data_IF_839639295766
#
_entry.id   IF_839639295766
#
_cell.length_a   1.000
_cell.length_b   1.000
_cell.length_c   1.000
_cell.angle_alpha   90.00
_cell.angle_beta   90.00
_cell.angle_gamma   90.00
#
_symmetry.space_group_name_H-M   'P 1'
#
loop_
_entity.id
_entity.type
_entity.pdbx_description
1 polymer ?
#
# COMPACT_ATOMS: atom_id res chain seq x y z
N UNK A 1 -1.54 12.44 3.93
CA UNK A 1 -1.34 12.40 2.15
C UNK A 1 -3.17 12.68 1.64
N UNK A 2 -3.68 13.98 1.16
CA UNK A 2 -4.74 14.13 0.47
C UNK A 2 -4.16 14.30 -0.63
N UNK A 3 -4.90 13.88 -2.13
CA UNK A 3 -4.95 14.33 -3.53
C UNK A 3 -3.80 13.73 -4.15
N UNK A 4 -3.73 13.95 -5.50
CA UNK A 4 -2.62 13.42 -6.27
C UNK A 4 -1.51 13.79 -5.95
N UNK A 5 -1.66 15.23 -6.03
CA UNK A 5 -0.28 15.98 -5.74
C UNK A 5 0.74 15.59 -5.07
N UNK A 6 0.27 15.13 -3.53
CA UNK A 6 0.94 14.96 -2.14
C UNK A 6 1.63 13.37 -2.71
N UNK A 7 0.26 12.66 -2.88
CA UNK A 7 0.57 11.76 -2.96
C UNK A 7 1.65 11.14 -4.35
N UNK A 8 1.77 12.20 -5.52
CA UNK A 8 2.63 12.05 -6.43
C UNK A 8 4.08 12.63 -6.18
N UNK A 9 3.90 13.57 -4.91
CA UNK A 9 5.40 13.84 -4.23
C UNK A 9 6.05 13.26 -3.66
N UNK A 10 5.57 12.17 -2.36
CA UNK A 10 5.67 11.36 -1.53
C UNK A 10 5.89 9.97 -2.51
N UNK A 11 5.48 9.59 -3.56
CA UNK A 11 6.23 8.22 -4.51
C UNK A 11 7.29 8.65 -4.98
N UNK A 12 7.32 9.79 -5.46
CA UNK A 12 8.61 10.16 -6.42
C UNK A 12 9.73 10.44 -5.79
N UNK A 13 9.49 10.83 -3.78
CA UNK A 13 10.70 10.40 -3.00
C UNK A 13 10.97 9.42 -2.80
N UNK A 14 9.76 8.71 -2.34
CA UNK A 14 10.45 7.26 -1.80
C UNK A 14 11.01 6.69 -3.26
N UNK A 15 10.12 6.26 -4.05
CA UNK A 15 11.04 5.49 -5.02
C UNK A 15 12.65 6.03 -5.61
N UNK A 16 12.97 6.83 -4.84
CA UNK A 16 14.35 7.46 -5.37
C UNK A 16 14.99 6.83 -4.02
N UNK A 17 14.47 6.85 -3.04
CA UNK A 17 15.44 6.03 -1.42
C UNK A 17 15.43 4.60 -1.65
N UNK A 18 13.89 3.99 -2.08
CA UNK A 18 14.60 1.99 -2.04
C UNK A 18 14.78 1.31 -3.16
N UNK A 19 15.26 0.30 -2.93
CA UNK A 19 16.05 -0.54 -4.19
C UNK A 19 14.92 -1.99 -3.14
N UNK A 20 15.70 -3.11 -4.63
CA UNK A 20 15.05 -4.49 -4.28
C UNK A 20 13.58 -4.40 -3.41
N UNK A 21 12.68 -3.89 -3.39
CA UNK A 21 11.40 -3.91 -3.32
C UNK A 21 10.84 -5.23 -3.27
N UNK A 22 10.54 -6.15 -2.77
CA UNK A 22 9.70 -7.20 -3.02
C UNK A 22 8.43 -6.64 -2.06
N UNK A 23 7.11 -7.27 -2.42
CA UNK A 23 5.80 -6.93 -1.67
C UNK A 23 4.84 -8.52 -1.77
N UNK A 24 5.36 -9.13 -0.90
CA UNK A 24 3.86 -10.14 -0.94
C UNK A 24 2.54 -9.90 -0.37
N UNK A 25 1.26 -10.02 -0.58
CA UNK A 25 0.27 -9.89 -0.57
C UNK A 25 -0.64 -10.81 0.24
N UNK A 26 -1.05 -11.02 1.47
CA UNK A 26 -1.90 -12.75 1.83
C UNK A 26 -3.37 -11.75 2.97
N UNK A 27 -4.07 -12.43 3.24
CA UNK A 27 -5.20 -12.94 3.91
C UNK A 27 -6.05 -11.74 3.16
N UNK A 28 -6.45 -11.63 1.76
CA UNK A 28 -7.06 -10.75 1.09
C UNK A 28 -8.47 -10.82 0.87
N UNK A 29 -9.46 -9.85 1.92
CA UNK A 29 -10.89 -10.01 1.71
C UNK A 29 -11.61 -8.77 0.73
N UNK A 30 -12.75 -9.26 0.05
CA UNK A 30 -13.33 -7.99 -1.10
C UNK A 30 -14.58 -8.11 -0.53
N UNK A 31 -14.95 -6.71 -0.72
CA UNK A 31 -16.35 -6.37 -0.64
C UNK A 31 -16.90 -5.44 -1.88
N UNK A 32 -17.99 -5.58 -2.15
CA UNK A 32 -18.13 -5.27 -3.64
C UNK A 32 -19.69 -3.94 -3.36
N UNK A 33 -20.22 -2.78 -3.81
CA UNK A 33 -20.82 -1.99 -3.53
C UNK A 33 -21.14 -0.77 -4.18
N UNK A 34 -21.61 -1.86 -5.17
CA UNK A 34 -21.85 -0.73 -6.41
C UNK A 34 -20.20 -0.79 -7.21
N UNK A 35 -20.26 0.63 -7.40
CA UNK A 35 -19.21 1.08 -8.02
C UNK A 35 -17.98 1.41 -6.70
N UNK A 36 -18.28 0.70 -5.84
CA UNK A 36 -17.29 0.82 -4.70
C UNK A 36 -16.61 -0.66 -4.68
N UNK A 37 -15.15 -0.63 -4.58
CA UNK A 37 -14.55 -1.83 -4.09
C UNK A 37 -13.52 -1.66 -3.02
N UNK A 38 -14.05 -2.72 -1.71
CA UNK A 38 -13.14 -2.17 -0.55
C UNK A 38 -12.41 -3.68 -0.76
N UNK A 39 -11.01 -3.17 -0.32
CA UNK A 39 -9.83 -4.66 -0.17
C UNK A 39 -9.25 -4.50 0.95
N UNK A 40 -9.29 -5.41 2.04
CA UNK A 40 -8.43 -5.75 3.37
C UNK A 40 -7.69 -6.84 2.63
N UNK A 41 -6.11 -6.29 3.01
CA UNK A 41 -5.04 -7.52 3.31
C UNK A 41 -4.30 -7.56 4.04
N UNK A 42 -3.49 -8.32 3.79
CA UNK A 42 -2.08 -8.20 4.84
C UNK A 42 -0.76 -7.83 3.51
N UNK A 43 -0.31 -6.96 3.98
CA UNK A 43 1.12 -6.32 2.72
C UNK A 43 2.59 -6.87 3.96
N UNK A 44 3.14 -7.86 3.38
CA UNK A 44 4.54 -8.03 3.52
C UNK A 44 5.64 -7.25 2.38
N UNK A 45 6.34 -6.42 3.23
CA UNK A 45 7.33 -5.54 2.09
C UNK A 45 8.73 -5.47 2.45
N UNK A 46 9.60 -6.45 2.02
CA UNK A 46 10.97 -6.44 2.26
C UNK A 46 11.55 -5.17 1.49
N UNK A 47 12.56 -4.20 1.74
CA UNK A 47 13.15 -3.32 0.81
C UNK A 47 14.58 -2.85 1.16
N UNK A 48 15.47 -2.55 0.78
CA UNK A 48 16.83 -2.01 1.10
C UNK A 48 16.71 -0.45 0.99
N UNK A 49 16.81 0.22 2.31
CA UNK A 49 16.51 1.89 1.90
C UNK A 49 17.85 2.26 2.91
N UNK A 50 18.84 3.17 2.26
CA UNK A 50 19.92 4.05 2.22
C UNK A 50 21.09 2.60 2.84
N UNK A 51 20.93 1.39 2.25
CA UNK A 51 21.53 0.13 2.02
C UNK A 51 21.44 -0.87 3.17
N UNK A 52 20.42 -0.12 4.17
CA UNK A 52 19.59 -1.39 5.30
C UNK A 52 18.58 -1.97 4.63
N UNK A 53 18.44 -3.50 5.01
CA UNK A 53 17.25 -3.76 4.81
C UNK A 53 16.14 -3.63 6.15
N UNK A 54 15.13 -3.70 5.56
CA UNK A 54 13.78 -3.05 5.96
C UNK A 54 12.72 -4.13 5.59
N UNK A 55 12.32 -4.40 6.75
CA UNK A 55 10.83 -5.07 6.81
C UNK A 55 9.82 -4.81 7.00
N UNK A 56 8.73 -4.63 6.59
CA UNK A 56 7.53 -3.95 6.92
C UNK A 56 5.88 -4.54 6.88
N UNK A 57 5.50 -5.06 7.90
CA UNK A 57 4.36 -6.12 8.33
C UNK A 57 3.23 -5.16 8.41
N UNK A 58 2.20 -5.41 7.67
CA UNK A 58 0.77 -3.99 7.99
C UNK A 58 -0.21 -4.77 7.37
N UNK A 59 -1.40 -4.69 8.08
CA UNK A 59 -2.51 -4.68 7.24
C UNK A 59 -3.31 -3.39 7.00
N UNK A 60 -3.86 -3.42 5.58
CA UNK A 60 -3.94 -2.72 4.18
C UNK A 60 -5.46 -2.18 4.04
N UNK A 61 -6.39 -1.67 4.19
CA UNK A 61 -7.33 -1.22 3.48
C UNK A 61 -7.00 -0.87 2.21
N UNK A 62 -7.31 -0.93 0.99
CA UNK A 62 -7.53 0.07 -0.37
C UNK A 62 -9.42 0.01 -0.61
N UNK A 63 -9.30 1.37 -0.71
CA UNK A 63 -10.81 1.72 -1.84
C UNK A 63 -10.73 1.66 -2.76
N UNK A 64 -11.35 1.33 -3.48
CA UNK A 64 -11.76 1.94 -4.78
C UNK A 64 -12.99 2.33 -5.12
N UNK A 65 -13.02 3.17 -6.75
CA UNK A 65 -14.50 3.38 -6.90
C UNK A 65 -13.95 3.66 -8.97
N UNK A 66 -15.21 2.88 -9.16
CA UNK A 66 -15.22 2.62 -10.61
C UNK A 66 -15.57 3.54 -11.38
N UNK A 67 -14.72 4.20 -12.06
CA UNK A 67 -14.63 5.22 -13.41
C UNK A 67 -14.77 4.32 -14.21
N UNK A 68 -16.44 5.12 -15.22
CA UNK A 68 -16.34 4.21 -16.11
C UNK A 68 -15.84 2.48 -16.24
N UNK A 69 -14.93 2.22 -17.53
CA UNK A 69 -14.25 0.61 -17.15
C UNK A 69 -13.16 0.26 -16.15
N UNK A 70 -12.92 1.69 -15.29
CA UNK A 70 -11.27 1.32 -14.12
C UNK A 70 -11.99 1.64 -12.96
N UNK A 71 -11.50 0.60 -12.35
CA UNK A 71 -11.04 0.88 -10.88
C UNK A 71 -9.82 1.63 -10.82
N UNK A 72 -10.37 2.49 -10.05
CA UNK A 72 -9.51 3.48 -9.69
C UNK A 72 -9.13 3.55 -7.91
N UNK A 73 -8.08 3.70 -7.17
CA UNK A 73 -8.04 3.80 -5.81
C UNK A 73 -8.13 5.25 -5.44
N UNK A 74 -8.64 5.43 -4.31
CA UNK A 74 -9.59 6.60 -3.45
C UNK A 74 -9.24 7.02 -1.98
N UNK A 75 -8.58 5.91 -1.64
CA UNK A 75 -8.08 5.60 -0.15
C UNK A 75 -7.36 4.38 0.13
N UNK A 76 -5.81 4.32 0.24
CA UNK A 76 -5.21 3.56 0.38
C UNK A 76 -4.34 3.98 1.88
N UNK A 77 -4.78 2.98 3.15
CA UNK A 77 -4.73 3.06 4.33
C UNK A 77 -3.62 1.53 4.88
N UNK A 78 -2.28 1.79 4.99
CA UNK A 78 -1.87 0.76 5.42
C UNK A 78 -0.89 1.60 7.22
N UNK A 79 -1.29 0.45 8.15
CA UNK A 79 -0.70 0.41 9.24
C UNK A 79 0.37 -0.81 9.90
N UNK A 80 1.83 0.03 9.83
CA UNK A 80 2.68 -1.10 9.99
C UNK A 80 3.10 -1.24 11.05
N UNK A 81 2.92 -2.85 11.78
CA UNK A 81 3.22 -2.63 12.79
C UNK A 81 4.63 -2.81 13.30
N UNK A 82 5.35 -2.69 14.52
CA UNK A 82 6.42 -2.27 14.57
C UNK A 82 7.33 -3.83 14.74
N UNK A 83 8.17 -3.91 14.84
CA UNK A 83 9.16 -4.63 14.29
C UNK A 83 9.01 -6.13 15.27
N UNK A 84 8.70 -6.99 15.09
CA UNK A 84 8.72 -8.46 16.48
C UNK A 84 9.82 -8.25 16.96
N UNK A 85 9.68 -8.01 18.44
CA UNK A 85 11.21 -8.43 19.15
C UNK A 85 11.32 -9.71 19.48
N UNK A 86 12.42 -10.21 19.90
CA UNK A 86 12.97 -11.47 19.73
C UNK A 86 13.76 -11.33 21.12
#
# INVERSE_FOLDING_TARGET
MRGIDELGAYIRHVVNMVEDVHTSISNVKETLLGDIGILTCWIEQDYTLEGKAQHVSAPTTVVFRREGNAWKVRLFHSLPLPPEEN
#
